data_IF_741113847542
#
_entry.id   IF_741113847542
#
_cell.length_a   1.000
_cell.length_b   1.000
_cell.length_c   1.000
_cell.angle_alpha   90.00
_cell.angle_beta   90.00
_cell.angle_gamma   90.00
#
_symmetry.space_group_name_H-M   'P 1'
#
loop_
_entity.id
_entity.type
_entity.pdbx_description
1 polymer ?
#
# COMPACT_ATOMS: atom_id res chain seq x y z
N UNK A 1 8.27 4.74 13.12
CA UNK A 1 8.29 5.30 11.19
C UNK A 1 8.98 3.60 11.07
N UNK A 2 7.68 2.67 10.64
CA UNK A 2 7.79 1.38 10.27
C UNK A 2 7.45 1.64 8.66
N UNK A 3 8.45 0.89 8.18
CA UNK A 3 7.87 0.53 6.57
C UNK A 3 6.91 -0.76 6.47
N UNK A 4 5.81 -0.34 5.50
CA UNK A 4 4.79 -1.61 5.35
C UNK A 4 5.24 -1.56 3.45
N UNK A 5 4.81 -2.64 3.33
CA UNK A 5 5.01 -2.87 1.84
C UNK A 5 4.08 -3.45 1.46
N UNK A 6 3.54 -3.08 0.29
CA UNK A 6 1.94 -3.62 0.11
C UNK A 6 1.91 -4.18 -1.30
N UNK A 7 1.90 -5.38 -1.68
CA UNK A 7 2.02 -6.56 -2.49
C UNK A 7 1.27 -6.79 -3.69
N UNK A 8 -0.36 -6.67 -2.68
CA UNK A 8 -1.19 -7.40 -3.70
C UNK A 8 -2.49 -5.90 -3.18
N UNK A 9 -3.85 -5.90 -3.72
CA UNK A 9 -5.23 -5.29 -3.76
C UNK A 9 -6.26 -5.61 -3.53
N UNK A 10 -7.22 -5.95 -2.51
CA UNK A 10 -8.64 -6.57 -3.13
C UNK A 10 -9.63 -5.34 -2.97
N UNK A 11 -9.89 -5.22 -4.80
CA UNK A 11 -10.70 -4.30 -5.19
C UNK A 11 -12.14 -5.10 -5.62
N UNK A 12 -13.25 -4.63 -5.13
CA UNK A 12 -14.20 -4.85 -5.51
C UNK A 12 -15.08 -3.99 -6.09
N UNK A 13 -15.59 -3.68 -6.96
CA UNK A 13 -16.77 -2.34 -7.83
C UNK A 13 -16.05 -1.34 -7.76
N UNK A 14 -14.55 -1.12 -8.23
CA UNK A 14 -13.50 -0.39 -8.58
C UNK A 14 -13.87 0.25 -6.93
N UNK A 15 -13.64 -0.32 -6.24
CA UNK A 15 -13.61 0.02 -4.68
C UNK A 15 -12.38 -1.07 -4.52
N UNK A 16 -11.06 -0.01 -3.42
CA UNK A 16 -10.39 -0.82 -2.70
C UNK A 16 -10.96 -1.35 -1.40
N UNK A 17 -10.70 -2.15 -1.26
CA UNK A 17 -11.37 -3.38 0.70
C UNK A 17 -10.75 -3.51 1.27
N UNK A 18 -8.91 -3.50 0.85
CA UNK A 18 -7.93 -3.67 1.24
C UNK A 18 -6.52 -4.26 0.73
N UNK A 19 -5.63 -4.39 1.51
CA UNK A 19 -4.51 -4.76 0.88
C UNK A 19 -3.45 -5.96 1.69
N UNK A 20 -3.34 -6.56 0.99
CA UNK A 20 -2.19 -7.08 0.87
C UNK A 20 -0.75 -6.77 1.60
N UNK A 21 -0.27 -6.46 3.05
CA UNK A 21 1.05 -6.08 3.28
C UNK A 21 1.83 -6.86 4.23
N UNK A 22 3.27 -6.58 4.37
CA UNK A 22 4.10 -6.24 5.15
C UNK A 22 4.97 -5.61 5.78
N UNK A 23 5.58 -5.86 7.15
CA UNK A 23 6.01 -4.76 7.01
C UNK A 23 8.10 -5.31 7.27
N UNK A 24 8.38 -4.24 6.35
CA UNK A 24 9.75 -3.66 5.82
C UNK A 24 10.60 -4.05 6.54
N UNK A 25 12.24 -3.93 6.44
CA UNK A 25 13.47 -3.39 7.11
C UNK A 25 13.24 -2.16 6.65
N UNK A 26 13.62 -1.16 7.09
CA UNK A 26 13.94 0.36 6.53
C UNK A 26 15.24 0.64 5.62
N UNK A 27 16.07 -0.63 5.81
CA UNK A 27 17.23 -0.19 4.71
C UNK A 27 17.14 -1.14 3.52
N UNK A 28 16.52 -2.18 3.67
CA UNK A 28 16.46 -3.10 2.13
C UNK A 28 15.32 -3.72 2.08
N UNK A 29 14.13 -3.24 2.44
CA UNK A 29 12.62 -2.95 1.54
C UNK A 29 12.74 -4.66 1.87
N UNK A 30 13.12 -5.58 2.68
CA UNK A 30 13.38 -7.05 2.92
C UNK A 30 11.90 -6.97 4.05
N UNK A 31 10.90 -7.80 3.92
CA UNK A 31 10.38 -8.23 4.43
C UNK A 31 10.48 -9.37 5.89
N UNK A 32 9.82 -8.45 6.98
CA UNK A 32 10.27 -8.62 8.25
C UNK A 32 9.27 -9.89 9.04
N UNK A 33 8.28 -10.08 8.18
CA UNK A 33 7.15 -10.56 8.98
C UNK A 33 6.20 -11.28 7.64
N UNK A 34 5.46 -12.28 7.64
CA UNK A 34 4.84 -12.77 6.38
C UNK A 34 3.47 -12.08 6.00
N UNK A 35 3.49 -11.47 5.04
CA UNK A 35 1.75 -10.98 4.35
C UNK A 35 0.67 -11.51 4.88
N UNK A 36 0.31 -10.37 5.25
CA UNK A 36 -1.36 -10.36 5.62
C UNK A 36 -2.00 -9.36 5.09
N UNK A 37 -3.36 -9.50 5.24
CA UNK A 37 -4.38 -8.66 5.29
C UNK A 37 -4.63 -7.55 5.83
N UNK A 38 -4.56 -6.57 5.16
CA UNK A 38 -4.99 -5.33 5.81
C UNK A 38 -5.86 -4.20 5.36
N UNK A 39 -6.72 -4.14 6.42
CA UNK A 39 -8.40 -3.46 6.04
C UNK A 39 -7.62 -1.92 5.63
N UNK A 40 -8.79 -1.09 5.17
CA UNK A 40 -8.07 0.23 4.89
C UNK A 40 -7.70 1.23 5.79
N UNK A 41 -8.54 0.86 7.18
CA UNK A 41 -8.14 1.74 8.26
C UNK A 41 -7.46 0.88 8.89
N UNK A 42 -6.83 -0.07 9.09
CA UNK A 42 -5.35 0.09 9.37
C UNK A 42 -4.19 0.59 8.85
N UNK A 43 -4.42 0.49 7.65
CA UNK A 43 -3.52 1.31 6.56
C UNK A 43 -3.53 3.25 6.98
N UNK A 44 -4.92 3.25 7.25
CA UNK A 44 -4.80 4.44 7.51
C UNK A 44 -4.29 5.45 8.94
N UNK A 45 -4.91 4.10 9.73
CA UNK A 45 -3.87 4.29 11.14
C UNK A 45 -2.42 4.29 11.13
N UNK A 46 -1.84 3.34 10.24
CA UNK A 46 -0.48 2.80 9.97
C UNK A 46 0.15 4.68 9.24
N UNK A 47 -0.49 5.07 8.27
CA UNK A 47 -0.33 6.61 8.05
C UNK A 47 -0.18 7.76 8.91
N UNK A 48 -1.26 7.46 10.08
CA UNK A 48 -1.46 8.90 11.06
C UNK A 48 -0.23 8.30 12.00
N UNK A 49 -0.02 7.43 12.46
CA UNK A 49 0.96 7.25 13.25
C UNK A 49 2.32 7.51 12.31
N UNK A 50 2.46 8.17 11.23
CA UNK A 50 3.46 9.01 10.60
C UNK A 50 4.48 7.54 9.93
N UNK A 51 4.36 6.10 9.97
CA UNK A 51 4.73 4.92 9.17
C UNK A 51 4.67 5.29 7.62
N UNK A 52 5.46 4.36 6.78
CA UNK A 52 5.55 4.67 5.70
C UNK A 52 5.16 3.33 4.96
N UNK A 53 3.82 3.51 4.22
CA UNK A 53 3.59 2.51 3.44
C UNK A 53 3.69 2.76 2.09
N UNK A 54 4.30 1.83 0.99
CA UNK A 54 4.84 1.89 -0.09
C UNK A 54 4.17 1.00 -1.20
N UNK A 55 4.01 0.75 -2.18
CA UNK A 55 3.57 -0.08 -3.21
C UNK A 55 4.77 -0.97 -3.75
N UNK A 56 4.92 -2.14 -3.63
CA UNK A 56 5.62 -3.05 -4.47
C UNK A 56 5.73 -3.62 -5.70
N UNK A 57 5.90 -3.87 -6.81
CA UNK A 57 5.50 -4.49 -8.33
C UNK A 57 6.74 -5.54 -8.35
N UNK A 58 6.21 -6.89 -8.33
CA UNK A 58 7.16 -8.39 -8.79
C UNK A 58 7.39 -7.78 -10.42
N UNK A 59 8.76 -7.94 -10.35
CA UNK A 59 9.42 -7.63 -12.12
C UNK A 59 10.52 -8.87 -12.42
N UNK A 60 10.39 -9.11 -13.38
CA UNK A 60 11.26 -10.25 -14.12
C UNK A 60 12.69 -10.14 -13.32
N UNK A 61 13.48 -8.98 -12.55
CA UNK A 61 14.31 -8.67 -12.05
C UNK A 61 14.24 -8.11 -10.28
N UNK A 62 13.21 -8.71 -9.71
CA UNK A 62 13.33 -7.89 -8.94
C UNK A 62 11.58 -7.28 -8.11
N UNK A 63 11.98 -7.03 -6.70
CA UNK A 63 10.80 -5.89 -6.36
C UNK A 63 11.10 -4.30 -7.08
N UNK A 64 10.35 -4.01 -7.25
CA UNK A 64 10.48 -2.32 -7.54
C UNK A 64 9.37 -1.56 -7.21
N UNK A 65 10.02 -0.41 -7.01
CA UNK A 65 8.65 0.85 -5.92
C UNK A 65 7.53 1.27 -6.65
N UNK A 66 6.22 0.99 -6.74
CA UNK A 66 5.05 1.50 -7.56
C UNK A 66 4.58 3.00 -6.88
N UNK A 67 5.50 3.68 -5.68
CA UNK A 67 4.81 4.66 -4.91
C UNK A 67 4.67 4.08 -3.49
N UNK A 68 4.11 5.20 -2.56
CA UNK A 68 3.63 5.78 -0.99
C UNK A 68 2.02 5.36 -1.38
N UNK A 69 1.57 4.98 -0.36
CA UNK A 69 0.08 4.99 -0.12
C UNK A 69 -0.41 6.62 0.47
N UNK A 70 -1.22 6.97 0.31
CA UNK A 70 -1.34 8.25 1.16
C UNK A 70 -2.70 8.33 1.54
N UNK A 71 -3.04 9.05 2.62
CA UNK A 71 -4.33 9.35 3.00
C UNK A 71 -5.11 10.31 2.45
N UNK A 72 -6.53 10.05 2.16
CA UNK A 72 -7.01 11.38 1.57
C UNK A 72 -8.42 11.53 2.24
N UNK A 73 -8.85 12.40 2.11
CA UNK A 73 -10.63 12.85 3.22
C UNK A 73 -11.19 12.52 2.16
N UNK A 74 -12.51 12.11 2.49
CA UNK A 74 -13.82 11.68 1.89
C UNK A 74 -14.84 13.23 2.20
N UNK A 75 -15.32 13.38 1.28
CA UNK A 75 -16.76 14.37 1.82
C UNK A 75 -17.44 13.51 2.52
N UNK A 76 -17.56 14.37 3.78
CA UNK A 76 -18.46 13.64 4.61
C UNK A 76 -17.96 12.64 5.79
N UNK A 77 -16.23 13.56 5.72
CA UNK A 77 -15.40 13.24 7.22
C UNK A 77 -14.89 11.84 7.23
N UNK A 78 -14.90 10.70 6.13
CA UNK A 78 -14.38 9.97 5.97
C UNK A 78 -13.16 9.94 5.54
N UNK A 79 -12.32 9.01 5.39
CA UNK A 79 -10.78 9.01 5.03
C UNK A 79 -10.54 7.78 4.10
N UNK A 80 -10.27 7.89 2.95
CA UNK A 80 -9.41 6.73 2.31
C UNK A 80 -8.42 6.78 1.83
N UNK A 81 -7.83 5.71 0.85
CA UNK A 81 -5.92 5.46 0.85
C UNK A 81 -6.13 6.15 -0.74
N UNK A 82 -5.07 6.39 -1.35
CA UNK A 82 -4.50 6.61 -2.67
C UNK A 82 -3.20 6.31 -3.26
N UNK A 83 -2.77 6.33 -4.08
CA UNK A 83 -1.06 6.61 -4.36
C UNK A 83 -0.62 7.59 -4.30
N UNK A 84 0.36 8.11 -3.93
CA UNK A 84 0.72 9.43 -4.23
C UNK A 84 1.48 9.26 -5.83
N UNK A 85 0.80 10.36 -6.75
CA UNK A 85 1.18 10.68 -7.67
C UNK A 85 2.47 10.88 -8.18
N UNK A 86 3.29 9.61 -8.54
CA UNK A 86 5.13 9.33 -8.41
C UNK A 86 5.53 9.22 -9.98
N UNK A 87 4.54 8.88 -10.57
CA UNK A 87 4.60 8.62 -12.37
C UNK A 87 3.98 8.15 -12.91
N UNK A 88 3.89 8.42 -14.17
CA UNK A 88 2.83 7.29 -15.30
C UNK A 88 2.99 5.92 -15.06
N UNK A 89 2.56 5.12 -14.76
CA UNK A 89 2.18 3.75 -15.01
C UNK A 89 2.07 3.05 -13.72
N UNK A 90 1.67 3.13 -13.09
CA UNK A 90 2.01 2.36 -10.79
C UNK A 90 0.46 2.78 -10.39
N UNK A 91 -0.65 2.60 -10.70
CA UNK A 91 -1.88 2.74 -9.84
C UNK A 91 -1.77 1.38 -8.60
N UNK A 92 -2.77 1.59 -7.79
CA UNK A 92 -3.16 0.57 -6.81
C UNK A 92 -4.23 -0.48 -7.70
N UNK A 93 -4.87 0.10 -9.10
CA UNK A 93 -5.11 -1.20 -10.12
C UNK A 93 -4.69 -1.71 -10.60
N UNK A 94 -2.90 -1.68 -10.91
CA UNK A 94 -2.42 -2.33 -11.43
C UNK A 94 -1.73 -3.26 -10.58
N UNK A 95 -1.95 -3.40 -9.05
CA UNK A 95 -1.54 -4.09 -8.45
C UNK A 95 -2.34 -5.96 -8.53
N UNK A 96 -2.02 -7.52 -8.02
CA UNK A 96 -2.01 -8.03 -8.55
C UNK A 96 -3.50 -8.78 -7.32
N UNK A 97 -4.50 -8.86 -7.53
CA UNK A 97 -5.80 -9.23 -6.78
C UNK A 97 -5.46 -10.33 -5.93
N UNK A 98 -6.22 -10.75 -5.04
CA UNK A 98 -5.96 -11.92 -4.06
C UNK A 98 -8.15 -11.70 -3.47
#
# INVERSE_FOLDING_TARGET
MAIYIVTRARITNDEVKGFMWARADGGSNRLIEKEHEATIDEVIDAIDRGDTVEMTFETGYGRVSGGRLLKAALPGGGATVIEERGGPERNISDLPRF
#
